data_IF_233777669314
#
_entry.id   IF_233777669314
#
_cell.length_a   1.000
_cell.length_b   1.000
_cell.length_c   1.000
_cell.angle_alpha   90.00
_cell.angle_beta   90.00
_cell.angle_gamma   90.00
#
_symmetry.space_group_name_H-M   'P 1'
#
loop_
_entity.id
_entity.type
_entity.pdbx_description
1 polymer ?
#
# COMPACT_ATOMS: atom_id res chain seq x y z
N UNK A 1 11.07 -0.77 -7.22
CA UNK A 1 10.57 -1.80 -6.20
C UNK A 1 10.33 -1.69 -4.88
N UNK A 2 9.31 -0.99 -3.88
CA UNK A 2 9.34 -1.30 -2.75
C UNK A 2 8.15 -2.08 -2.37
N UNK A 3 8.27 -3.18 -1.92
CA UNK A 3 7.53 -3.88 -0.65
C UNK A 3 7.10 -3.76 0.38
N UNK A 4 5.80 -3.83 0.89
CA UNK A 4 5.23 -3.73 2.46
C UNK A 4 4.31 -4.53 2.31
N UNK A 5 4.53 -5.49 3.64
CA UNK A 5 3.76 -6.66 4.23
C UNK A 5 3.01 -6.16 5.38
N UNK A 6 1.82 -5.91 5.45
CA UNK A 6 1.03 -5.58 6.98
C UNK A 6 0.46 -7.07 6.76
N UNK A 7 -0.31 -6.79 7.97
CA UNK A 7 -0.83 -8.41 8.73
C UNK A 7 -2.10 -9.49 7.61
N UNK A 8 -2.68 -9.30 6.96
CA UNK A 8 -3.13 -9.94 5.69
C UNK A 8 -2.47 -9.50 4.26
N UNK A 9 -2.68 -7.99 4.25
CA UNK A 9 -2.66 -7.21 3.07
C UNK A 9 -0.99 -7.18 2.51
N UNK A 10 -0.60 -7.02 1.37
CA UNK A 10 0.45 -6.63 0.84
C UNK A 10 0.16 -5.40 -0.02
N UNK A 11 0.98 -4.49 0.09
CA UNK A 11 2.03 -2.89 -0.34
C UNK A 11 2.42 -3.30 -1.31
N UNK A 12 2.63 -2.86 -2.58
CA UNK A 12 3.67 -2.84 -3.84
C UNK A 12 3.71 -1.79 -3.99
N UNK A 13 4.91 -0.77 -4.58
CA UNK A 13 4.97 0.26 -5.21
C UNK A 13 6.21 0.37 -6.15
N UNK A 14 5.61 0.34 -7.14
CA UNK A 14 6.73 1.17 -8.43
C UNK A 14 7.43 2.39 -8.09
N UNK A 15 8.60 2.61 -7.24
CA UNK A 15 9.28 3.44 -7.06
C UNK A 15 10.09 4.01 -8.10
N UNK A 16 10.21 3.83 -9.43
CA UNK A 16 10.42 4.25 -10.52
C UNK A 16 9.59 5.71 -10.80
N UNK A 17 8.33 5.26 -10.68
CA UNK A 17 7.12 6.42 -10.72
C UNK A 17 7.17 7.37 -9.98
N UNK A 18 7.77 7.15 -9.12
CA UNK A 18 7.56 8.27 -7.71
C UNK A 18 8.41 9.21 -8.32
N UNK A 19 9.74 9.12 -8.92
CA UNK A 19 10.87 9.80 -9.09
C UNK A 19 10.15 11.73 -9.16
N UNK A 20 9.18 11.34 -10.01
CA UNK A 20 8.73 12.46 -11.34
C UNK A 20 7.10 12.96 -10.17
N UNK A 21 6.93 12.20 -9.11
CA UNK A 21 5.51 12.74 -8.66
C UNK A 21 5.59 13.57 -7.71
N UNK A 22 4.87 14.94 -8.17
CA UNK A 22 5.01 15.94 -7.13
C UNK A 22 4.54 16.13 -6.05
N UNK A 23 3.34 15.28 -5.70
CA UNK A 23 2.33 15.42 -5.00
C UNK A 23 2.83 14.72 -4.08
N UNK A 24 3.15 13.44 -4.22
CA UNK A 24 3.15 12.29 -2.74
C UNK A 24 2.27 11.84 -2.08
N UNK A 25 0.94 11.74 -2.63
CA UNK A 25 -0.13 11.81 -2.13
C UNK A 25 -0.55 11.01 -1.08
N UNK A 26 0.31 10.02 -1.52
CA UNK A 26 0.02 8.26 -0.68
C UNK A 26 0.71 8.90 0.52
N UNK A 27 1.39 8.86 0.87
CA UNK A 27 2.29 9.60 2.36
C UNK A 27 1.33 10.58 3.14
N UNK A 28 1.07 11.61 2.56
CA UNK A 28 -0.06 12.56 3.31
C UNK A 28 -1.53 11.90 3.34
N UNK A 29 -1.81 10.61 2.91
CA UNK A 29 -3.04 9.73 3.08
C UNK A 29 -3.15 9.12 4.04
N UNK A 30 -1.65 8.43 3.87
CA UNK A 30 -1.44 7.62 5.07
C UNK A 30 -1.42 7.77 6.30
N UNK A 31 -0.60 9.20 6.32
CA UNK A 31 -0.66 10.04 8.04
C UNK A 31 -1.88 10.55 8.40
N UNK A 32 -2.58 10.95 7.28
CA UNK A 32 -3.80 11.70 7.34
C UNK A 32 -5.17 10.59 7.99
N UNK A 33 -5.32 9.65 7.60
CA UNK A 33 -5.99 8.82 7.57
C UNK A 33 -5.77 7.38 7.89
N UNK A 34 -4.44 7.10 8.37
CA UNK A 34 -4.36 5.89 9.05
C UNK A 34 -2.93 6.06 9.99
N UNK A 35 -1.81 5.51 10.03
CA UNK A 35 -0.81 5.81 11.20
C UNK A 35 0.63 6.37 10.30
N UNK A 36 0.55 6.94 9.06
CA UNK A 36 1.83 7.22 8.77
C UNK A 36 2.45 6.44 8.20
N UNK A 37 2.59 5.15 8.33
CA UNK A 37 3.73 4.03 7.70
C UNK A 37 4.87 4.43 6.55
N UNK A 38 4.13 5.51 5.26
CA UNK A 38 4.90 6.06 4.88
C UNK A 38 5.91 7.17 5.07
N UNK A 39 6.69 7.38 4.88
CA UNK A 39 7.63 8.67 4.94
C UNK A 39 8.06 8.70 3.78
N UNK A 40 8.23 10.05 3.23
CA UNK A 40 8.97 10.45 1.90
C UNK A 40 10.81 10.94 2.10
N UNK A 41 11.58 9.43 1.41
CA UNK A 41 13.15 9.67 1.75
C UNK A 41 13.72 9.91 0.47
N UNK A 42 14.02 10.67 0.01
CA UNK A 42 14.44 10.93 -1.06
C UNK A 42 13.67 10.70 -2.65
N UNK A 43 12.47 11.60 -2.14
CA UNK A 43 11.61 11.64 -2.88
C UNK A 43 10.84 10.46 -3.18
N UNK A 44 11.22 9.75 -2.44
CA UNK A 44 10.16 8.11 -2.98
C UNK A 44 9.38 7.90 -1.54
N UNK A 45 8.75 7.06 -1.09
CA UNK A 45 7.70 6.67 -0.22
C UNK A 45 8.89 5.55 0.51
N UNK A 46 8.90 5.42 1.82
CA UNK A 46 9.79 4.24 2.65
C UNK A 46 8.88 4.19 3.73
N UNK A 47 9.62 2.93 4.30
CA UNK A 47 9.32 2.44 5.54
C UNK A 47 10.09 1.78 6.31
N UNK A 48 11.79 2.21 5.91
CA UNK A 48 13.14 2.02 6.88
C UNK A 48 13.26 2.14 7.74
N UNK A 49 12.72 3.42 8.51
CA UNK A 49 12.64 3.84 9.46
C UNK A 49 12.08 2.85 10.64
N UNK A 50 11.22 1.82 10.24
CA UNK A 50 10.09 1.14 10.60
C UNK A 50 11.00 -0.38 10.51
N UNK A 51 11.33 -1.48 11.59
CA UNK A 51 11.06 -3.05 11.27
C UNK A 51 10.56 -3.41 10.61
N UNK A 52 10.30 -4.88 10.38
CA UNK A 52 9.39 -5.62 9.73
C UNK A 52 7.84 -5.73 10.66
N UNK A 53 8.82 -5.97 11.72
CA UNK A 53 7.82 -6.62 12.85
C UNK A 53 6.96 -5.18 13.24
N UNK A 54 7.07 -3.99 12.87
CA UNK A 54 6.88 -3.01 13.26
C UNK A 54 5.55 -2.35 12.15
N UNK A 55 6.01 -2.22 11.07
CA UNK A 55 5.21 -2.69 9.68
C UNK A 55 3.90 -3.54 10.20
N UNK A 56 4.08 -4.88 10.79
CA UNK A 56 3.30 -6.15 10.85
C UNK A 56 2.17 -5.06 11.77
N UNK A 57 2.64 -4.77 12.80
CA UNK A 57 1.98 -4.56 14.18
C UNK A 57 1.16 -2.88 14.06
N UNK A 58 1.97 -2.10 12.97
CA UNK A 58 1.32 -0.68 13.05
C UNK A 58 0.64 -0.16 11.71
N UNK A 59 0.98 -0.97 10.81
CA UNK A 59 -0.25 -1.23 9.36
C UNK A 59 -1.55 -1.59 9.96
N UNK A 60 -2.58 -0.73 9.73
CA UNK A 60 -3.89 -0.47 9.29
C UNK A 60 -4.76 -1.16 8.43
N UNK A 61 -4.19 -1.66 7.69
CA UNK A 61 -4.91 -2.18 6.49
C UNK A 61 -5.83 -1.08 5.57
N UNK A 62 -5.35 -0.09 5.84
CA UNK A 62 -6.04 1.22 5.12
C UNK A 62 -5.48 1.26 3.62
N UNK A 63 -6.82 1.26 2.77
CA UNK A 63 -6.73 1.81 1.03
C UNK A 63 -6.15 3.28 0.86
N UNK A 64 -6.19 3.80 1.74
CA UNK A 64 -6.22 4.95 1.84
C UNK A 64 -4.87 6.06 0.76
N UNK A 65 -3.89 5.62 0.42
CA UNK A 65 -2.62 5.55 0.17
C UNK A 65 -2.61 5.08 -1.63
N UNK A 66 -2.87 3.88 -1.51
CA UNK A 66 -3.52 3.44 -3.34
C UNK A 66 -4.24 4.43 -4.00
N UNK A 67 -5.45 4.99 -2.70
CA UNK A 67 -6.69 6.01 -3.93
C UNK A 67 -6.12 7.22 -4.00
N UNK A 68 -5.21 7.67 -3.13
CA UNK A 68 -4.28 9.00 -2.95
C UNK A 68 -3.41 8.83 -4.34
N UNK A 69 -2.48 7.51 -4.10
CA UNK A 69 -1.46 7.80 -5.60
C UNK A 69 -2.69 7.23 -6.73
N UNK A 70 -3.97 6.61 -6.86
CA UNK A 70 -4.39 6.43 -8.35
C UNK A 70 -4.95 7.43 -9.10
N UNK A 71 -5.45 8.47 -7.93
CA UNK A 71 -6.23 9.79 -8.41
C UNK A 71 -5.65 11.36 -8.39
N UNK A 72 -4.50 11.19 -7.56
CA UNK A 72 -3.75 12.66 -6.78
C UNK A 72 -1.61 12.38 -7.49
N UNK A 73 -2.03 11.18 -7.32
CA UNK A 73 -0.08 11.05 -7.91
C UNK A 73 0.07 9.83 -8.94
N UNK A 74 0.96 9.14 -9.28
CA UNK A 74 1.59 8.24 -10.42
C UNK A 74 0.94 7.24 -10.61
N UNK A 75 0.12 6.88 -9.91
CA UNK A 75 -0.22 5.71 -9.90
C UNK A 75 0.67 4.33 -9.81
N UNK A 76 1.39 4.90 -8.97
CA UNK A 76 2.39 3.35 -8.91
C UNK A 76 2.42 2.70 -7.36
N UNK A 77 1.16 2.56 -6.78
CA UNK A 77 0.92 1.84 -5.53
C UNK A 77 -0.28 0.65 -5.80
N UNK A 78 0.11 -0.38 -5.50
CA UNK A 78 -1.11 -1.26 -5.35
C UNK A 78 -1.32 -2.59 -4.05
N UNK A 79 -2.49 -2.19 -3.51
CA UNK A 79 -2.84 -3.34 -2.74
C UNK A 79 -3.11 -4.66 -3.25
N UNK A 80 -2.51 -5.60 -2.61
CA UNK A 80 -2.96 -7.32 -2.66
C UNK A 80 -4.08 -7.14 -1.05
N UNK A 81 -5.41 -7.77 -1.38
CA UNK A 81 -6.38 -7.79 -0.10
C UNK A 81 -6.57 -9.73 -0.99
N UNK A 82 -6.14 -10.36 0.05
CA UNK A 82 -6.01 -11.59 -0.38
C UNK A 82 -7.30 -12.46 0.74
N UNK A 83 -8.33 -13.15 -0.20
CA UNK A 83 -9.59 -13.12 0.89
C UNK A 83 -9.35 -14.23 0.63
N UNK A 84 -9.20 -15.46 2.17
CA UNK A 84 -8.82 -16.51 2.29
C UNK A 84 -10.01 -17.28 2.26
N UNK A 85 -10.23 -18.43 1.14
CA UNK A 85 -11.08 -19.22 0.45
C UNK A 85 -12.27 -18.50 -0.37
N UNK A 86 -11.70 -17.54 -0.95
CA UNK A 86 -12.48 -16.96 -2.02
C UNK A 86 -12.80 -17.67 -3.23
N UNK A 87 -11.69 -18.12 -3.63
CA UNK A 87 -11.56 -19.36 -5.08
C UNK A 87 -12.65 -20.28 -4.75
N UNK A 88 -12.78 -21.18 -3.82
CA UNK A 88 -12.95 -22.30 -3.03
C UNK A 88 -14.63 -21.85 -3.10
N UNK A 89 -15.41 -20.63 -2.61
CA UNK A 89 -16.37 -19.65 -3.00
C UNK A 89 -17.11 -19.84 -4.13
N UNK A 90 -16.20 -19.12 -4.97
CA UNK A 90 -16.31 -18.77 -5.84
C UNK A 90 -16.69 -20.16 -7.03
N UNK A 91 -15.60 -21.20 -7.15
CA UNK A 91 -15.99 -22.68 -7.81
C UNK A 91 -17.27 -23.26 -7.27
N UNK A 92 -17.53 -22.95 -6.02
CA UNK A 92 -19.04 -23.69 -5.62
C UNK A 92 -20.20 -23.20 -6.14
N UNK A 93 -19.90 -21.72 -6.71
CA UNK A 93 -21.18 -21.30 -7.54
C UNK A 93 -20.99 -20.89 -9.33
N UNK A 94 -19.63 -21.86 -9.46
CA UNK A 94 -20.04 -21.61 -11.02
C UNK A 94 -19.47 -20.68 -11.22
N UNK A 95 -18.90 -19.98 -10.44
CA UNK A 95 -17.77 -18.04 -10.83
C UNK A 95 -16.75 -18.03 -10.78
N UNK A 96 -16.05 -18.96 -11.69
CA UNK A 96 -14.60 -18.93 -12.46
C UNK A 96 -14.59 -19.46 -13.42
#
# INVERSE_FOLDING_TARGET
MLEIKEKSITISIDTSKCDTCETKACAAACKKYARGLLQIVDGKPSVEYLSAGEVLRLGTECLACEIACKFEGNKALTIDVPITGIDVYLAKRGLQ
#
